data_IF_172220314217
#
_entry.id   IF_172220314217
#
_cell.length_a   1.000
_cell.length_b   1.000
_cell.length_c   1.000
_cell.angle_alpha   90.00
_cell.angle_beta   90.00
_cell.angle_gamma   90.00
#
_symmetry.space_group_name_H-M   'P 1'
#
loop_
_entity.id
_entity.type
_entity.pdbx_description
1 polymer ?
#
# COMPACT_ATOMS: atom_id res chain seq x y z
N UNK A 1 -6.12 -7.30 10.87
CA UNK A 1 -6.67 -6.26 9.78
C UNK A 1 -7.04 -4.97 10.48
N UNK A 2 -8.00 -4.96 11.46
CA UNK A 2 -7.96 -3.62 11.94
C UNK A 2 -6.98 -2.47 11.56
N UNK A 3 -5.53 -2.87 12.38
CA UNK A 3 -4.57 -2.22 11.88
C UNK A 3 -4.33 -1.24 10.80
N UNK A 4 -4.41 -2.61 9.51
CA UNK A 4 -4.43 -2.22 8.34
C UNK A 4 -5.71 -0.88 7.84
N UNK A 5 -7.03 -1.28 8.57
CA UNK A 5 -7.70 -0.76 8.00
C UNK A 5 -7.74 0.98 8.76
N UNK A 6 -7.18 1.21 9.89
CA UNK A 6 -6.83 2.01 10.37
C UNK A 6 -6.20 3.30 9.94
N UNK A 7 -5.20 2.26 9.51
CA UNK A 7 -3.79 3.60 8.57
C UNK A 7 -3.84 3.04 7.60
N UNK A 8 -4.88 2.54 6.30
CA UNK A 8 -5.07 2.78 5.21
C UNK A 8 -5.80 3.60 5.10
N UNK A 9 -6.92 3.37 5.72
CA UNK A 9 -8.60 3.48 5.33
C UNK A 9 -8.60 4.72 5.43
N UNK A 10 -7.76 5.19 6.97
CA UNK A 10 -8.51 6.48 7.82
C UNK A 10 -7.59 7.38 7.67
N UNK A 11 -6.01 7.20 7.05
CA UNK A 11 -5.47 8.55 6.69
C UNK A 11 -6.17 10.07 5.90
N UNK A 12 -7.32 9.76 5.04
CA UNK A 12 -7.56 11.25 4.90
C UNK A 12 -8.38 11.48 6.41
N UNK A 13 -9.10 11.05 7.18
CA UNK A 13 -9.87 11.67 8.09
C UNK A 13 -8.84 12.07 9.29
N UNK A 14 -7.40 10.90 9.25
CA UNK A 14 -6.52 11.72 9.99
C UNK A 14 -5.61 13.01 9.41
N UNK A 15 -5.24 12.99 8.30
CA UNK A 15 -4.95 14.72 7.67
C UNK A 15 -5.76 15.25 8.07
N UNK A 16 -7.19 15.58 7.92
CA UNK A 16 -8.06 16.43 7.96
C UNK A 16 -8.07 17.30 9.05
N UNK A 17 -7.74 15.89 10.42
CA UNK A 17 -7.73 16.28 11.79
C UNK A 17 -6.41 16.97 11.83
N UNK A 18 -5.44 16.90 11.51
CA UNK A 18 -4.14 17.24 11.47
C UNK A 18 -3.63 18.81 10.44
N UNK A 19 -4.46 18.85 9.73
CA UNK A 19 -4.30 19.66 8.38
C UNK A 19 -2.66 19.78 7.79
N UNK A 20 -2.71 18.00 7.64
CA UNK A 20 -1.79 17.42 7.02
C UNK A 20 -2.55 16.30 5.88
N UNK A 21 -0.98 15.98 4.67
CA UNK A 21 -1.22 14.41 4.14
C UNK A 21 -0.45 13.66 4.10
N UNK A 22 -0.66 12.58 4.69
CA UNK A 22 -0.13 11.34 4.42
C UNK A 22 0.61 10.85 3.39
N UNK A 23 -0.58 10.56 2.64
CA UNK A 23 -0.62 9.39 1.60
C UNK A 23 0.58 8.16 1.76
N UNK A 24 0.72 7.68 2.80
CA UNK A 24 2.02 6.91 3.02
C UNK A 24 1.24 5.22 2.33
N UNK A 25 2.05 4.50 1.68
CA UNK A 25 1.62 3.11 1.43
C UNK A 25 1.95 2.38 2.61
N UNK A 26 0.58 1.33 2.65
CA UNK A 26 0.43 0.56 3.72
C UNK A 26 0.32 -0.93 3.34
N UNK A 27 1.21 -1.93 3.41
CA UNK A 27 0.71 -3.31 3.38
C UNK A 27 0.30 -4.20 4.81
N UNK A 28 -0.70 -5.32 3.91
CA UNK A 28 -0.61 -6.19 4.99
C UNK A 28 0.81 -7.08 5.26
N UNK A 29 1.04 -7.46 6.36
CA UNK A 29 2.35 -8.63 6.12
C UNK A 29 2.40 -9.90 5.24
N UNK A 30 1.50 -10.06 5.15
CA UNK A 30 1.13 -11.18 3.91
C UNK A 30 1.72 -11.00 2.58
N UNK A 31 0.85 -9.64 2.22
CA UNK A 31 1.39 -8.70 1.16
C UNK A 31 2.81 -8.47 0.50
N UNK A 32 3.26 -8.22 1.87
CA UNK A 32 4.54 -7.94 2.08
C UNK A 32 5.44 -9.19 1.33
N UNK A 33 5.38 -10.41 2.15
CA UNK A 33 5.72 -11.48 1.82
C UNK A 33 5.43 -12.10 0.41
N UNK A 34 4.37 -12.16 0.00
CA UNK A 34 4.09 -12.83 -1.53
C UNK A 34 4.87 -11.47 -2.13
N UNK A 35 5.26 -10.61 -2.43
CA UNK A 35 6.13 -9.93 -2.92
C UNK A 35 7.16 -10.01 -3.08
N UNK A 36 8.04 -10.00 -1.42
CA UNK A 36 9.30 -10.75 -1.32
C UNK A 36 9.67 -12.13 -2.00
N UNK A 37 8.02 -12.94 -2.29
CA UNK A 37 8.61 -14.19 -3.34
C UNK A 37 8.34 -14.18 -4.21
N UNK A 38 8.48 -12.69 -4.78
CA UNK A 38 8.05 -13.04 -6.43
C UNK A 38 6.65 -13.39 -7.01
N UNK A 39 5.64 -13.03 -6.25
CA UNK A 39 4.25 -13.26 -6.44
C UNK A 39 4.13 -11.30 -7.39
N UNK A 40 3.22 -11.73 -8.21
CA UNK A 40 2.65 -10.56 -9.15
C UNK A 40 1.46 -9.90 -8.39
N UNK A 41 1.96 -8.61 -8.33
CA UNK A 41 0.92 -7.29 -7.75
C UNK A 41 -0.13 -7.39 -8.33
N UNK A 42 -0.30 -7.41 -9.37
CA UNK A 42 -1.30 -7.40 -9.38
C UNK A 42 -2.59 -8.49 -8.87
N UNK A 43 -2.06 -9.58 -8.60
CA UNK A 43 -2.79 -10.24 -8.33
C UNK A 43 -3.23 -10.12 -6.81
N UNK A 44 -2.73 -9.13 -6.11
CA UNK A 44 -2.69 -9.36 -4.50
C UNK A 44 -3.12 -8.14 -4.06
N UNK A 45 -4.41 -7.11 -5.14
CA UNK A 45 -5.68 -6.61 -4.83
C UNK A 45 -4.50 -4.95 -4.38
N UNK A 46 -3.30 -5.32 -4.71
CA UNK A 46 -3.01 -3.45 -3.95
C UNK A 46 -3.38 -2.47 -4.62
N UNK A 47 -4.27 -2.74 -5.60
CA UNK A 47 -4.83 -1.71 -6.32
C UNK A 47 -6.44 -0.68 -5.55
N UNK A 48 -6.50 -1.86 -4.39
CA UNK A 48 -7.72 -1.53 -3.46
C UNK A 48 -7.16 -0.50 -2.28
N UNK A 49 -6.02 -0.31 -2.44
CA UNK A 49 -5.30 0.71 -0.92
C UNK A 49 -5.62 1.75 -1.42
N UNK A 50 -5.90 2.86 -0.49
CA UNK A 50 -6.28 3.86 -0.72
C UNK A 50 -5.11 4.77 -1.14
N UNK A 51 -4.22 4.68 -0.42
CA UNK A 51 -2.66 4.92 -0.56
C UNK A 51 -2.58 4.48 -1.82
N UNK A 52 -1.78 5.01 -2.89
CA UNK A 52 -1.24 4.48 -3.99
C UNK A 52 0.20 4.10 -3.96
N UNK A 53 0.53 2.44 -4.15
CA UNK A 53 1.61 1.81 -4.11
C UNK A 53 2.53 1.90 -4.95
N UNK A 54 2.49 2.69 -6.43
CA UNK A 54 3.24 2.69 -7.50
C UNK A 54 4.37 2.72 -7.35
N UNK A 55 4.92 4.52 -6.59
CA UNK A 55 6.14 5.00 -6.29
C UNK A 55 6.68 3.39 -5.19
N UNK A 56 6.44 2.80 -4.32
CA UNK A 56 6.79 2.12 -3.49
C UNK A 56 6.94 0.61 -4.66
N UNK A 57 6.50 -0.12 -5.86
CA UNK A 57 6.75 -1.29 -6.72
C UNK A 57 7.82 -0.73 -7.18
N UNK A 58 8.24 1.01 -7.90
CA UNK A 58 8.93 1.09 -8.59
C UNK A 58 10.35 1.05 -7.75
N UNK A 59 10.05 1.68 -6.60
CA UNK A 59 11.30 2.06 -5.76
C UNK A 59 11.92 0.48 -5.66
N UNK A 60 11.15 -0.69 -5.38
CA UNK A 60 11.87 -2.19 -5.40
C UNK A 60 11.94 -3.01 -6.23
N UNK A 61 11.42 -2.47 -7.54
CA UNK A 61 12.02 -3.26 -9.42
C UNK A 61 10.35 -4.14 -9.12
N UNK A 62 9.76 -4.13 -8.07
CA UNK A 62 8.45 -4.63 -8.48
C UNK A 62 7.23 -4.44 -9.64
N UNK A 63 7.77 -3.50 -10.12
CA UNK A 63 6.94 -3.60 -11.30
C UNK A 63 6.85 -4.16 -12.35
N UNK A 64 5.72 -4.59 -12.91
CA UNK A 64 5.87 -5.34 -14.43
C UNK A 64 7.10 -5.11 -15.17
N UNK A 65 7.91 -6.75 -15.38
CA UNK A 65 8.52 -6.92 -16.52
C UNK A 65 7.93 -7.06 -17.62
N UNK A 66 7.82 -6.70 -18.68
CA UNK A 66 7.54 -6.60 -19.71
C UNK A 66 8.20 -7.38 -20.37
#
# INVERSE_FOLDING_TARGET
>A
PACFQQLDTNQKKAGTQSNNTYNIPVLYLTELYALAFGFNPDLLGLKFHRARLSGFLEKFGLTKKE
#
